data_IF_621898287548
#
_entry.id   IF_621898287548
#
_cell.length_a   1.000
_cell.length_b   1.000
_cell.length_c   1.000
_cell.angle_alpha   90.00
_cell.angle_beta   90.00
_cell.angle_gamma   90.00
#
_symmetry.space_group_name_H-M   'P 1'
#
loop_
_entity.id
_entity.type
_entity.pdbx_description
1 polymer ?
#
# COMPACT_ATOMS: atom_id res chain seq x y z
N UNK A 1 -15.89 -5.78 -6.56
CA UNK A 1 -16.53 -6.59 -5.56
C UNK A 1 -16.58 -5.62 -4.58
N UNK A 2 -17.15 -6.09 -3.17
CA UNK A 2 -17.18 -5.50 -2.29
C UNK A 2 -15.95 -6.00 -1.36
N UNK A 3 -15.20 -5.46 -0.28
CA UNK A 3 -13.97 -6.18 0.32
C UNK A 3 -14.01 -7.28 0.71
N UNK A 4 -15.30 -7.32 1.17
CA UNK A 4 -15.75 -7.82 2.50
C UNK A 4 -16.28 -9.44 1.60
N UNK A 5 -16.47 -9.36 0.23
CA UNK A 5 -16.41 -10.98 -0.14
C UNK A 5 -15.32 -11.66 -1.01
N UNK A 6 -14.16 -10.03 -1.08
CA UNK A 6 -12.92 -10.72 -1.48
C UNK A 6 -12.40 -11.51 -0.25
N UNK A 7 -12.63 -10.30 1.12
CA UNK A 7 -12.03 -11.40 1.76
C UNK A 7 -12.47 -12.72 2.45
N UNK A 8 -13.66 -13.10 2.22
CA UNK A 8 -14.42 -14.31 2.00
C UNK A 8 -13.90 -14.85 0.91
N UNK A 9 -13.43 -14.61 -0.03
CA UNK A 9 -12.94 -15.63 -0.80
C UNK A 9 -11.10 -15.75 -0.31
N UNK A 10 -10.94 -14.97 -0.36
CA UNK A 10 -9.26 -15.17 0.33
C UNK A 10 -9.66 -16.45 1.91
N UNK A 11 -10.59 -15.91 2.42
CA UNK A 11 -10.48 -16.67 3.93
C UNK A 11 -10.85 -18.51 3.39
N UNK A 12 -11.35 -18.46 2.39
CA UNK A 12 -12.09 -19.89 1.79
C UNK A 12 -10.98 -20.41 1.09
N UNK A 13 -10.11 -19.73 0.29
CA UNK A 13 -9.07 -20.43 -0.24
C UNK A 13 -8.08 -20.62 0.92
N UNK A 14 -7.72 -19.62 1.48
CA UNK A 14 -6.76 -20.33 2.80
C UNK A 14 -6.98 -20.95 4.10
N UNK A 15 -8.28 -21.61 4.74
CA UNK A 15 -8.85 -22.29 5.51
C UNK A 15 -9.32 -23.46 5.30
N UNK A 16 -9.84 -23.71 3.87
CA UNK A 16 -10.30 -24.58 3.57
C UNK A 16 -10.08 -25.57 2.14
N UNK A 17 -9.30 -25.38 1.82
CA UNK A 17 -9.53 -25.64 0.48
C UNK A 17 -7.57 -25.97 0.60
N UNK A 18 -7.82 -27.28 0.36
CA UNK A 18 -6.22 -28.10 0.08
C UNK A 18 -5.30 -27.50 -0.58
N UNK A 19 -3.83 -26.87 -0.52
CA UNK A 19 -3.07 -26.63 -1.30
C UNK A 19 -2.83 -27.09 -2.75
N UNK A 20 -3.25 -28.42 -2.88
CA UNK A 20 -3.15 -28.96 -3.99
C UNK A 20 -4.50 -28.42 -5.16
N UNK A 21 -5.34 -27.82 -4.59
CA UNK A 21 -6.51 -27.79 -5.43
C UNK A 21 -6.57 -25.90 -5.41
N UNK A 22 -6.20 -25.50 -3.72
CA UNK A 22 -6.07 -23.93 -4.24
C UNK A 22 -4.98 -23.25 -5.09
N UNK A 23 -4.10 -24.02 -5.16
CA UNK A 23 -3.09 -23.30 -6.38
C UNK A 23 -2.77 -24.26 -7.29
N UNK A 24 -4.13 -25.25 -7.74
CA UNK A 24 -4.72 -25.84 -9.13
C UNK A 24 -3.79 -24.82 -10.35
N UNK A 25 -3.37 -25.36 -11.42
CA UNK A 25 -3.56 -24.09 -12.59
C UNK A 25 -5.05 -23.77 -12.88
N UNK A 26 -5.91 -24.77 -13.28
CA UNK A 26 -7.60 -24.34 -13.36
C UNK A 26 -8.15 -23.31 -12.55
N UNK A 27 -7.78 -23.92 -11.14
CA UNK A 27 -9.03 -22.56 -10.14
C UNK A 27 -8.16 -21.56 -10.15
N UNK A 28 -6.64 -21.24 -10.39
CA UNK A 28 -6.22 -20.46 -10.19
C UNK A 28 -6.51 -19.53 -11.82
N UNK A 29 -6.51 -20.11 -12.69
CA UNK A 29 -6.86 -19.44 -13.79
C UNK A 29 -8.37 -18.87 -14.33
N UNK A 30 -9.54 -19.69 -14.06
CA UNK A 30 -10.54 -19.30 -13.15
C UNK A 30 -10.38 -18.10 -12.18
N UNK A 31 -10.37 -17.91 -11.51
CA UNK A 31 -9.90 -16.76 -10.35
C UNK A 31 -9.78 -15.43 -10.92
N UNK A 32 -8.34 -15.45 -11.87
CA UNK A 32 -7.58 -14.35 -12.68
C UNK A 32 -8.57 -13.60 -13.78
N UNK A 33 -9.35 -14.53 -14.83
CA UNK A 33 -10.30 -14.26 -15.53
C UNK A 33 -11.42 -13.76 -14.36
N UNK A 34 -11.88 -14.24 -13.63
CA UNK A 34 -13.06 -13.64 -12.95
C UNK A 34 -12.58 -11.97 -12.12
N UNK A 35 -11.47 -11.92 -11.73
CA UNK A 35 -11.08 -10.71 -10.77
C UNK A 35 -10.59 -9.71 -12.29
N UNK A 36 -9.75 -10.18 -12.79
CA UNK A 36 -9.31 -9.35 -13.70
C UNK A 36 -10.10 -9.11 -15.15
N UNK A 37 -10.68 -9.81 -15.59
CA UNK A 37 -11.79 -9.65 -16.97
C UNK A 37 -11.27 -9.13 -17.93
N UNK A 38 -11.44 -7.48 -18.50
CA UNK A 38 -11.00 -7.30 -19.92
C UNK A 38 -9.11 -6.91 -19.35
N UNK A 39 -9.22 -5.79 -18.36
CA UNK A 39 -7.92 -5.71 -17.57
C UNK A 39 -6.75 -6.75 -17.44
N UNK A 40 -7.36 -8.43 -17.80
CA UNK A 40 -6.20 -9.11 -17.36
C UNK A 40 -4.82 -8.67 -18.73
N UNK A 41 -5.10 -8.09 -19.63
CA UNK A 41 -3.83 -8.17 -20.58
C UNK A 41 -2.61 -7.51 -19.86
N UNK A 42 -2.87 -6.26 -18.94
CA UNK A 42 -2.03 -5.35 -18.20
C UNK A 42 -1.47 -6.04 -17.01
N UNK A 43 -2.39 -7.28 -16.63
CA UNK A 43 -1.70 -7.97 -15.11
C UNK A 43 -0.89 -9.36 -15.60
N UNK A 44 -0.86 -9.61 -16.86
CA UNK A 44 -0.79 -11.48 -17.13
C UNK A 44 0.61 -11.21 -16.74
N UNK A 45 1.33 -12.46 -16.27
CA UNK A 45 2.79 -12.55 -16.09
C UNK A 45 3.07 -11.88 -15.06
N UNK A 46 2.68 -10.31 -14.45
CA UNK A 46 3.25 -9.32 -13.68
C UNK A 46 3.84 -10.00 -12.80
N UNK A 47 3.81 -10.55 -12.06
CA UNK A 47 4.57 -11.02 -11.19
C UNK A 47 5.85 -11.69 -11.64
N UNK A 48 5.72 -12.45 -12.94
CA UNK A 48 7.18 -13.01 -13.28
C UNK A 48 8.28 -11.44 -14.07
N UNK A 49 7.62 -10.51 -13.70
CA UNK A 49 8.09 -9.66 -14.79
C UNK A 49 8.28 -8.04 -13.30
N UNK A 50 7.84 -8.19 -12.41
CA UNK A 50 6.95 -7.14 -11.78
C UNK A 50 8.48 -6.61 -11.13
N UNK A 51 9.85 -7.30 -10.66
CA UNK A 51 10.75 -6.95 -10.49
C UNK A 51 11.82 -6.31 -11.21
N UNK A 52 11.08 -6.02 -12.55
CA UNK A 52 12.17 -5.78 -13.54
C UNK A 52 11.49 -4.30 -14.17
N UNK A 53 10.27 -4.32 -13.31
CA UNK A 53 9.54 -3.15 -13.90
C UNK A 53 10.08 -1.74 -13.49
N UNK A 54 10.33 -0.77 -14.49
CA UNK A 54 10.45 0.74 -13.92
C UNK A 54 9.28 1.66 -13.57
N UNK A 55 9.67 2.60 -12.80
CA UNK A 55 8.57 3.56 -12.16
C UNK A 55 7.51 3.99 -13.55
N UNK A 56 8.17 3.97 -14.43
CA UNK A 56 7.35 4.52 -15.91
C UNK A 56 6.81 3.21 -16.65
N UNK A 57 6.80 1.93 -16.23
CA UNK A 57 6.04 0.83 -16.37
C UNK A 57 4.91 0.97 -15.09
N UNK A 58 5.07 0.90 -14.21
CA UNK A 58 4.52 0.92 -12.94
C UNK A 58 3.62 1.76 -13.10
N UNK A 59 3.79 3.20 -13.36
CA UNK A 59 2.83 4.47 -13.80
C UNK A 59 1.52 4.35 -14.69
N UNK A 60 1.94 3.51 -15.85
CA UNK A 60 1.83 3.41 -16.92
C UNK A 60 0.21 2.00 -16.71
N UNK A 61 0.59 1.09 -16.12
CA UNK A 61 0.13 -0.10 -15.01
C UNK A 61 -1.40 0.49 -14.94
N UNK A 62 -0.94 1.31 -13.21
CA UNK A 62 -1.77 2.17 -12.45
C UNK A 62 -2.75 3.08 -13.22
N UNK A 63 -2.35 3.51 -14.25
CA UNK A 63 -3.06 4.29 -14.59
C UNK A 63 -3.91 3.74 -15.43
N UNK A 64 -3.67 2.77 -16.38
CA UNK A 64 -4.69 1.89 -17.23
C UNK A 64 -5.80 1.51 -16.15
N UNK A 65 -5.30 0.66 -14.82
CA UNK A 65 -6.12 0.01 -14.27
C UNK A 65 -6.89 0.79 -13.83
N UNK A 66 -6.71 2.01 -13.61
CA UNK A 66 -7.50 3.00 -12.85
C UNK A 66 -8.74 3.86 -13.76
N UNK A 67 -8.72 3.32 -15.13
CA UNK A 67 -9.64 3.91 -16.00
C UNK A 67 -10.50 3.03 -16.21
N UNK A 68 -9.40 1.45 -16.35
CA UNK A 68 -11.09 0.24 -16.97
C UNK A 68 -11.03 -0.35 -15.50
N UNK A 69 -10.84 -0.05 -14.43
CA UNK A 69 -11.18 -0.90 -13.74
C UNK A 69 -11.39 0.11 -12.16
N UNK A 70 -12.18 1.15 -12.13
CA UNK A 70 -12.41 2.34 -11.32
C UNK A 70 -13.43 1.38 -9.99
N UNK A 71 -12.20 1.92 -8.68
CA UNK A 71 -12.70 0.78 -7.65
C UNK A 71 -14.22 1.72 -6.96
N UNK A 72 -15.12 1.04 -6.55
CA UNK A 72 -16.00 1.93 -5.67
C UNK A 72 -16.15 2.04 -4.42
N UNK A 73 -14.77 1.37 -4.13
CA UNK A 73 -14.29 1.44 -2.32
C UNK A 73 -13.34 3.12 -2.54
N UNK A 74 -13.77 3.27 -1.58
CA UNK A 74 -13.09 5.11 -1.37
C UNK A 74 -11.31 4.67 -0.44
N UNK A 75 -11.07 3.73 -0.06
CA UNK A 75 -9.94 3.15 0.60
C UNK A 75 -10.13 1.76 0.46
N UNK A 76 -8.73 0.74 0.11
CA UNK A 76 -8.50 -0.56 1.20
C UNK A 76 -8.02 -0.49 2.55
N UNK A 77 -7.84 0.49 3.04
CA UNK A 77 -7.67 0.89 4.63
C UNK A 77 -8.59 0.42 5.32
N UNK A 78 -8.75 -0.68 6.46
CA UNK A 78 -9.74 -1.18 7.20
C UNK A 78 -9.69 0.06 8.80
N UNK A 79 -11.29 0.22 9.05
CA UNK A 79 -11.77 1.39 9.83
C UNK A 79 -10.46 1.77 11.07
N UNK A 80 -10.27 0.26 11.63
CA UNK A 80 -9.32 0.43 12.98
C UNK A 80 -8.04 0.86 12.83
N UNK A 81 -6.84 0.48 11.64
CA UNK A 81 -6.01 0.96 10.70
C UNK A 81 -6.81 2.60 10.48
N UNK A 82 -7.50 3.31 9.87
CA UNK A 82 -8.11 4.50 9.73
C UNK A 82 -7.90 5.29 10.94
N UNK A 83 -8.69 4.77 12.65
CA UNK A 83 -8.22 5.22 13.42
C UNK A 83 -7.00 5.42 14.36
N UNK A 84 -6.38 4.00 14.22
CA UNK A 84 -5.28 3.90 14.94
C UNK A 84 -4.01 5.23 14.06
N UNK A 85 -4.49 5.45 12.66
CA UNK A 85 -3.44 6.36 11.99
C UNK A 85 -3.93 7.71 12.89
N UNK A 86 -4.87 8.38 12.83
CA UNK A 86 -5.47 9.31 13.34
C UNK A 86 -4.99 9.80 14.84
N UNK A 87 -4.88 8.59 15.50
CA UNK A 87 -4.38 8.37 17.23
C UNK A 87 -2.99 8.59 17.13
N UNK A 88 -2.26 8.33 16.11
CA UNK A 88 -0.52 8.22 15.95
C UNK A 88 -0.34 9.53 15.63
N UNK A 89 -1.29 10.42 14.56
CA UNK A 89 -0.52 11.33 14.20
C UNK A 89 0.27 12.37 14.78
N UNK A 90 1.83 12.66 14.24
CA UNK A 90 2.67 13.48 15.36
C UNK A 90 2.70 14.97 14.45
N UNK A 91 2.62 16.15 15.30
CA UNK A 91 2.84 17.70 14.17
C UNK A 91 1.90 17.57 13.36
N UNK A 92 2.04 19.04 12.38
CA UNK A 92 1.25 19.57 11.67
C UNK A 92 0.97 19.37 10.21
N UNK A 93 2.10 18.81 9.26
CA UNK A 93 2.73 18.40 8.53
C UNK A 93 2.66 17.06 8.20
N UNK A 94 1.45 16.90 7.19
CA UNK A 94 1.47 14.63 7.00
C UNK A 94 1.91 14.78 5.18
N UNK A 95 2.68 13.92 5.10
CA UNK A 95 2.75 13.57 3.78
C UNK A 95 2.09 11.94 4.06
N UNK A 96 1.05 11.84 2.63
CA UNK A 96 0.56 10.55 2.20
C UNK A 96 1.51 9.79 1.05
N UNK A 97 1.92 8.94 1.07
CA UNK A 97 2.70 8.26 0.08
C UNK A 97 1.88 7.08 -0.72
N UNK A 98 1.22 7.10 -1.33
CA UNK A 98 0.71 6.14 -2.32
C UNK A 98 -1.07 6.42 -1.50
N UNK A 99 -1.22 7.27 -1.77
CA UNK A 99 -2.65 7.68 -1.78
C UNK A 99 -3.63 7.65 -2.35
N UNK A 100 -4.08 7.02 -3.65
CA UNK A 100 -4.77 6.54 -4.53
C UNK A 100 -6.18 7.30 -5.09
N UNK A 101 -7.09 7.12 -4.48
CA UNK A 101 -8.06 8.22 -3.97
C UNK A 101 -7.93 9.41 -3.19
N UNK A 102 -7.00 9.34 -2.84
CA UNK A 102 -6.90 10.81 -1.67
C UNK A 102 -8.03 10.47 -0.17
N UNK A 103 -8.71 9.48 -0.24
CA UNK A 103 -9.63 9.48 1.29
C UNK A 103 -8.81 9.30 2.52
N UNK A 104 -7.78 9.42 2.57
CA UNK A 104 -6.99 9.64 3.87
C UNK A 104 -6.76 10.45 4.12
N UNK A 105 -6.18 11.43 2.86
CA UNK A 105 -5.79 12.64 2.49
C UNK A 105 -6.77 13.55 3.27
N UNK A 106 -7.90 13.27 2.19
CA UNK A 106 -8.77 14.22 2.30
C UNK A 106 -9.76 13.68 4.25
N UNK A 107 -9.51 13.20 4.57
CA UNK A 107 -10.05 12.65 6.03
C UNK A 107 -8.96 13.48 6.83
N UNK A 108 -7.51 13.39 6.91
CA UNK A 108 -6.40 14.37 7.30
C UNK A 108 -6.78 15.83 7.33
N UNK A 109 -6.86 16.15 6.14
CA UNK A 109 -7.16 17.89 5.39
C UNK A 109 -8.57 18.17 5.85
N UNK A 110 -9.88 17.48 6.44
CA UNK A 110 -10.75 17.97 7.20
C UNK A 110 -10.43 18.24 8.63
N UNK A 111 -9.84 17.53 8.94
CA UNK A 111 -9.45 17.65 10.57
C UNK A 111 -8.05 18.69 10.92
N UNK A 112 -7.84 19.71 10.03
CA UNK A 112 -6.93 20.71 10.13
C UNK A 112 -5.56 20.32 9.74
N UNK A 113 -5.01 18.94 9.36
CA UNK A 113 -4.01 18.94 9.04
C UNK A 113 -3.31 19.68 7.89
N UNK A 114 -2.22 20.07 7.68
CA UNK A 114 -1.14 19.93 6.59
C UNK A 114 -1.16 19.06 5.33
N UNK A 115 -1.92 18.42 4.76
CA UNK A 115 -1.57 17.33 4.00
C UNK A 115 -1.27 17.60 2.62
N UNK A 116 -0.07 17.24 2.49
CA UNK A 116 0.28 16.51 0.76
C UNK A 116 0.29 15.12 0.82
N UNK A 117 -0.30 14.83 -0.51
CA UNK A 117 -0.18 13.69 -0.96
C UNK A 117 0.59 13.42 -1.99
N UNK A 118 0.95 12.13 -2.33
CA UNK A 118 1.60 11.44 -3.35
C UNK A 118 1.32 10.16 -4.13
N UNK A 119 1.05 9.76 -5.34
CA UNK A 119 0.37 9.15 -6.39
C UNK A 119 1.13 8.95 -7.29
N UNK A 120 0.73 7.81 -8.03
CA UNK A 120 0.77 7.75 -9.74
C UNK A 120 -0.13 8.31 -10.76
N UNK A 121 -1.44 8.31 -9.53
CA UNK A 121 -2.63 8.59 -10.48
C UNK A 121 -3.59 9.80 -9.55
N UNK A 122 -4.18 10.65 -10.50
CA UNK A 122 -4.36 11.91 -9.93
C UNK A 122 -5.67 11.74 -9.27
N UNK A 123 -6.12 12.40 -8.38
CA UNK A 123 -7.41 12.15 -7.95
C UNK A 123 -8.52 12.94 -8.42
N UNK A 124 -9.41 12.20 -8.87
CA UNK A 124 -10.81 12.63 -9.86
C UNK A 124 -11.31 13.79 -9.50
N UNK A 125 -11.24 14.25 -8.05
CA UNK A 125 -11.65 15.74 -7.65
C UNK A 125 -10.70 16.54 -7.45
N UNK A 126 -10.97 18.19 -7.71
CA UNK A 126 -9.92 19.20 -6.63
C UNK A 126 -10.10 18.62 -5.23
N UNK A 127 -9.20 17.99 -4.71
CA UNK A 127 -8.27 17.87 -3.43
C UNK A 127 -8.31 18.83 -2.65
N UNK A 128 -9.03 18.57 -1.44
CA UNK A 128 -8.86 19.78 -0.14
C UNK A 128 -7.55 19.80 0.52
N UNK A 129 -6.14 19.30 -0.45
CA UNK A 129 -5.08 19.28 0.02
C UNK A 129 -4.22 19.25 -0.92
N UNK A 130 -2.67 19.01 -0.89
CA UNK A 130 -2.19 19.22 -2.10
C UNK A 130 -1.34 17.83 -2.44
N UNK A 131 -2.15 17.54 -3.79
CA UNK A 131 -1.46 16.39 -4.49
C UNK A 131 -0.05 16.91 -5.47
N UNK A 132 0.70 15.51 -5.36
CA UNK A 132 1.88 15.69 -6.42
C UNK A 132 2.10 14.28 -7.02
N UNK A 133 1.91 14.62 -8.35
CA UNK A 133 2.10 13.32 -8.84
C UNK A 133 4.16 12.78 -8.81
N UNK A 134 3.93 11.78 -8.35
CA UNK A 134 5.01 11.02 -8.16
C UNK A 134 5.12 9.41 -8.22
N UNK A 135 6.43 8.67 -7.62
CA UNK A 135 6.92 7.70 -7.08
C UNK A 135 7.34 7.87 -5.72
N UNK A 136 7.14 6.74 -4.93
CA UNK A 136 7.96 6.96 -3.40
C UNK A 136 9.50 6.46 -3.87
N UNK A 137 9.48 5.77 -4.46
CA UNK A 137 11.17 5.44 -4.89
C UNK A 137 12.15 6.86 -4.98
N UNK A 138 11.35 8.31 -5.28
CA UNK A 138 11.38 9.33 -5.56
C UNK A 138 10.94 10.60 -5.11
N UNK A 139 10.65 10.84 -4.02
CA UNK A 139 9.97 11.60 -3.15
C UNK A 139 10.87 13.00 -3.44
N UNK A 140 9.78 14.07 -4.15
CA UNK A 140 10.52 15.37 -4.60
C UNK A 140 10.59 16.35 -3.69
N UNK A 141 10.96 16.10 -2.35
CA UNK A 141 10.91 16.72 -1.21
C UNK A 141 12.16 16.72 -0.56
N UNK A 142 12.56 17.76 0.37
CA UNK A 142 14.12 17.60 1.04
C UNK A 142 14.05 16.53 2.36
N UNK A 143 14.83 16.33 2.31
CA UNK A 143 15.17 15.91 3.87
C UNK A 143 14.05 15.99 5.09
N UNK A 144 13.69 15.51 6.15
CA UNK A 144 12.95 15.66 7.40
C UNK A 144 11.52 17.16 6.87
N UNK A 145 11.10 16.96 5.68
CA UNK A 145 10.16 18.02 4.87
C UNK A 145 8.63 17.92 6.24
N UNK A 146 8.22 16.16 6.44
CA UNK A 146 7.01 16.66 6.76
C UNK A 146 7.23 15.80 8.36
N UNK A 147 6.29 16.60 9.26
CA UNK A 147 6.17 15.79 10.98
C UNK A 147 6.12 14.34 10.95
N UNK A 148 4.99 13.77 10.40
CA UNK A 148 4.24 12.82 10.06
C UNK A 148 4.53 12.33 8.55
N UNK A 149 5.21 10.62 8.19
CA UNK A 149 4.70 10.46 6.52
C UNK A 149 3.53 9.06 7.02
N UNK A 150 2.85 8.72 6.24
CA UNK A 150 1.71 7.55 6.18
C UNK A 150 2.07 6.88 4.98
N UNK A 151 2.36 5.56 5.26
CA UNK A 151 2.83 5.18 3.52
C UNK A 151 1.74 3.52 3.70
N UNK A 152 0.35 3.67 3.20
CA UNK A 152 -0.41 2.66 3.56
C UNK A 152 -0.73 1.70 2.51
N UNK A 153 -0.53 0.36 2.37
CA UNK A 153 -0.95 -0.82 0.97
C UNK A 153 -0.90 -0.19 0.07
N UNK A 154 1.08 0.07 0.23
CA UNK A 154 1.91 0.52 -1.23
C UNK A 154 3.19 -0.18 -1.24
N UNK A 155 3.68 -0.08 -0.30
CA UNK A 155 4.90 -1.04 -0.24
C UNK A 155 5.00 -2.04 -0.99
N UNK A 156 3.88 -3.08 -0.81
CA UNK A 156 3.86 -4.24 -1.25
C UNK A 156 3.89 -4.34 -2.81
N UNK A 157 3.52 -3.05 -3.50
CA UNK A 157 3.41 -2.87 -4.79
C UNK A 157 4.69 -2.17 -5.10
N UNK A 158 5.91 -2.09 -5.05
CA UNK A 158 7.26 -1.70 -4.71
C UNK A 158 8.24 -2.61 -5.07
N UNK A 159 8.73 -2.77 -6.38
CA UNK A 159 9.91 -3.86 -6.40
C UNK A 159 11.25 -3.57 -5.62
N UNK A 160 11.66 -2.31 -5.32
CA UNK A 160 12.99 -1.83 -4.14
C UNK A 160 12.27 -1.41 -3.10
N UNK A 161 11.58 -2.56 -2.29
CA UNK A 161 11.00 -1.93 -0.88
C UNK A 161 11.94 -0.99 0.02
N UNK A 162 13.56 -1.67 -0.19
CA UNK A 162 13.79 -1.08 1.08
C UNK A 162 14.01 0.46 0.60
N UNK A 163 14.41 0.71 -0.63
CA UNK A 163 15.05 1.73 -1.13
C UNK A 163 13.82 2.73 -0.64
N UNK A 164 12.76 2.51 -0.95
CA UNK A 164 11.49 3.35 -1.18
C UNK A 164 11.03 3.53 0.53
N UNK A 165 11.20 2.32 1.60
CA UNK A 165 11.65 2.60 3.10
C UNK A 165 12.63 4.08 3.44
N UNK A 166 13.59 3.97 2.42
CA UNK A 166 14.78 4.88 2.99
C UNK A 166 14.58 5.74 2.81
N UNK A 167 13.69 6.33 1.48
CA UNK A 167 12.83 7.39 0.96
C UNK A 167 11.91 8.37 1.50
N UNK A 168 10.88 7.01 1.89
CA UNK A 168 10.17 7.43 2.81
C UNK A 168 10.66 8.34 4.42
N UNK A 169 12.03 7.27 5.00
CA UNK A 169 12.56 7.64 6.09
C UNK A 169 12.73 9.20 5.81
N UNK A 170 14.07 9.29 4.71
CA UNK A 170 14.27 10.56 4.61
C UNK A 170 13.35 11.63 4.75
N UNK A 171 12.37 11.86 4.17
CA UNK A 171 11.52 12.84 4.30
C UNK A 171 10.51 13.05 5.55
N UNK A 172 10.48 11.78 6.42
CA UNK A 172 9.99 11.67 7.77
C UNK A 172 10.76 12.75 8.84
N UNK A 173 10.23 14.18 9.32
CA UNK A 173 11.12 14.50 10.40
C UNK A 173 11.11 13.91 12.11
N UNK A 174 9.76 13.30 12.14
CA UNK A 174 9.72 12.74 13.53
C UNK A 174 9.34 11.51 13.65
N UNK A 175 7.73 11.11 12.76
CA UNK A 175 6.93 9.34 12.97
C UNK A 175 6.70 8.90 11.19
N UNK A 176 7.17 7.97 11.04
CA UNK A 176 6.71 7.29 9.70
C UNK A 176 5.60 6.10 10.31
N UNK A 177 4.42 6.29 9.83
CA UNK A 177 3.44 5.10 10.08
C UNK A 177 3.41 4.30 8.66
N UNK A 178 3.67 2.74 8.73
CA UNK A 178 3.33 2.11 7.38
C UNK A 178 2.17 0.90 7.88
N UNK A 179 1.47 0.94 6.51
CA UNK A 179 0.58 -0.08 7.14
C UNK A 179 0.55 -1.18 5.95
N UNK A 180 0.80 -2.43 6.48
CA UNK A 180 0.61 -4.00 5.04
C UNK A 180 -0.12 -4.87 5.18
N UNK A 181 -0.63 -4.68 4.50
CA UNK A 181 -1.52 -5.80 4.04
C UNK A 181 -0.97 -7.46 4.61
N UNK A 182 -1.68 -7.91 5.63
CA UNK A 182 -1.94 -9.21 6.08
C UNK A 182 -2.19 -10.60 5.53
N UNK A 183 -0.88 -10.74 4.10
CA UNK A 183 -1.98 -11.63 3.27
C UNK A 183 -0.23 -12.38 2.89
N UNK A 184 -0.78 -14.13 2.56
CA UNK A 184 0.17 -15.21 1.93
C UNK A 184 -0.07 -14.58 0.42
N UNK A 185 1.21 -15.08 -0.39
CA UNK A 185 1.14 -15.72 -2.17
C UNK A 185 0.39 -16.82 -2.55
N UNK A 186 -0.25 -16.34 -3.37
CA UNK A 186 -1.12 -17.55 -4.19
C UNK A 186 0.09 -17.68 -5.32
N UNK A 187 -0.73 -18.84 -6.32
CA UNK A 187 0.45 -18.94 -7.25
C UNK A 187 0.21 -18.10 -8.20
N UNK A 188 -1.18 -16.97 -8.58
CA UNK A 188 -1.67 -16.31 -9.61
C UNK A 188 -1.81 -14.92 -8.78
N UNK A 189 -1.48 -14.01 -9.52
CA UNK A 189 -1.83 -12.52 -8.95
C UNK A 189 -2.97 -12.28 -9.07
N UNK A 190 -4.04 -12.34 -7.72
CA UNK A 190 -5.19 -11.94 -7.77
C UNK A 190 -5.10 -10.30 -7.50
N UNK A 191 -4.11 -9.66 -7.48
CA UNK A 191 -3.59 -8.66 -7.09
C UNK A 191 -2.16 -8.10 -7.38
N UNK A 192 -1.79 -6.84 -7.39
CA UNK A 192 -0.40 -6.31 -7.93
C UNK A 192 0.85 -6.55 -6.81
N UNK A 193 0.61 -7.19 -5.62
CA UNK A 193 1.29 -7.80 -4.45
C UNK A 193 2.59 -8.29 -4.93
N UNK A 194 3.76 -7.89 -4.98
CA UNK A 194 4.87 -8.33 -4.95
C UNK A 194 5.72 -8.78 -3.82
N UNK A 195 5.10 -8.11 -2.56
CA UNK A 195 6.02 -8.68 -1.39
C UNK A 195 4.76 -8.62 -0.82
N UNK A 196 4.77 -10.25 0.15
CA UNK A 196 4.01 -10.60 1.19
C UNK A 196 4.38 -10.49 2.27
N UNK A 197 3.27 -10.28 3.52
CA UNK A 197 3.73 -10.29 4.95
C UNK A 197 2.54 -11.36 5.94
N UNK A 198 2.67 -12.20 5.50
CA UNK A 198 1.42 -13.68 6.41
C UNK A 198 1.38 -13.93 7.61
N UNK A 199 3.35 -12.54 8.31
CA UNK A 199 3.36 -13.40 9.57
C UNK A 199 4.27 -11.60 10.00
N UNK A 200 3.99 -11.43 11.70
CA UNK A 200 4.43 -10.52 11.67
C UNK A 200 6.03 -10.10 11.70
N UNK A 201 6.51 -11.76 12.09
CA UNK A 201 8.14 -11.24 12.48
C UNK A 201 9.19 -11.28 10.46
N UNK A 202 8.15 -11.58 9.74
CA UNK A 202 8.57 -11.04 8.55
C UNK A 202 8.59 -9.73 8.16
N UNK A 203 8.05 -8.82 9.04
CA UNK A 203 8.20 -6.93 8.65
C UNK A 203 9.67 -6.94 9.60
N UNK A 204 10.30 -7.33 10.37
CA UNK A 204 11.73 -7.33 11.26
C UNK A 204 12.50 -6.28 10.55
N UNK A 205 13.04 -7.64 9.15
CA UNK A 205 14.29 -7.39 8.23
C UNK A 205 13.72 -6.01 7.26
N UNK A 206 12.68 -5.66 7.44
CA UNK A 206 12.42 -4.28 6.68
C UNK A 206 12.68 -3.33 7.58
N UNK A 207 12.16 -3.34 8.75
CA UNK A 207 12.16 -2.41 9.86
C UNK A 207 14.05 -2.02 10.95
N UNK A 208 14.64 -3.22 10.56
CA UNK A 208 16.08 -3.60 11.67
C UNK A 208 15.99 -2.90 12.78
N UNK A 209 17.02 -3.01 13.38
CA UNK A 209 17.38 -2.68 14.52
C UNK A 209 18.01 -1.14 14.25
N UNK A 210 17.40 0.02 14.11
CA UNK A 210 18.42 1.25 13.96
C UNK A 210 18.90 2.08 15.32
N UNK A 211 20.22 3.11 15.57
CA UNK A 211 20.43 3.29 16.66
C UNK A 211 19.63 4.69 17.05
N UNK A 212 18.50 4.99 15.74
CA UNK A 212 18.24 6.60 16.11
C UNK A 212 16.76 6.57 15.93
N UNK A 213 16.08 5.27 15.82
CA UNK A 213 14.77 5.17 15.85
C UNK A 213 13.99 4.30 16.83
N UNK A 214 13.23 4.18 17.12
CA UNK A 214 12.47 2.96 17.83
C UNK A 214 11.05 2.63 16.76
N UNK A 215 10.68 1.52 16.82
CA UNK A 215 9.50 0.59 15.92
C UNK A 215 8.72 0.00 16.92
N UNK A 216 7.65 0.56 16.53
CA UNK A 216 6.42 -0.80 16.98
C UNK A 216 5.53 -1.05 15.73
N UNK A 217 4.99 -2.24 16.57
CA UNK A 217 4.22 -3.16 15.46
C UNK A 217 2.72 -3.47 16.36
N UNK A 218 1.48 -3.38 15.52
CA UNK A 218 0.19 -3.60 16.13
C UNK A 218 -0.43 -4.63 14.71
N UNK A 219 -1.08 -5.79 14.99
CA UNK A 219 -2.06 -6.60 14.04
C UNK A 219 -3.68 -5.72 14.35
N UNK A 220 -3.89 -5.02 13.32
CA UNK A 220 -5.21 -4.56 13.37
C UNK A 220 -6.12 -5.10 12.33
N UNK A 221 -5.55 -6.43 11.66
CA UNK A 221 -6.33 -7.06 10.71
C UNK A 221 -4.85 -6.60 9.19
N UNK A 222 -4.75 -5.56 9.32
CA UNK A 222 -3.58 -5.36 8.67
C UNK A 222 -1.96 -5.40 9.51
N UNK A 223 -1.05 -5.39 8.96
CA UNK A 223 0.39 -4.82 9.97
C UNK A 223 0.47 -3.55 9.47
N UNK A 224 0.35 -2.78 11.46
CA UNK A 224 0.43 -1.13 11.69
C UNK A 224 1.91 -1.22 11.94
N UNK A 225 2.46 -0.09 11.80
CA UNK A 225 4.19 -0.47 11.80
C UNK A 225 4.27 1.30 12.15
N UNK A 226 4.90 1.70 13.49
CA UNK A 226 5.40 3.16 13.72
C UNK A 226 6.47 2.89 13.86
N UNK A 227 7.38 4.16 13.20
CA UNK A 227 9.20 3.82 13.38
C UNK A 227 9.08 6.08 13.59
N UNK A 228 9.77 5.91 15.45
CA UNK A 228 9.58 7.16 15.39
C UNK A 228 11.23 7.05 15.10
N UNK A 229 11.73 8.49 15.17
CA UNK A 229 13.24 9.44 15.24
C UNK A 229 13.32 9.71 16.39
N UNK A 230 13.99 8.91 16.64
CA UNK A 230 14.88 9.39 18.24
C UNK A 230 15.74 10.69 17.94
N UNK A 231 15.80 11.34 18.74
CA UNK A 231 16.17 12.77 18.77
C UNK A 231 17.85 12.98 19.26
#
# INVERSE_FOLDING_TARGET
>A
MKRASELKIVSLLDNYLPPKIRDSVILQTLLENYVWKNSRKHVIDFRLKSFDYTDSDLEEIYENLAIERPSNRPTDLNQTCINEILQSLHGETILEVGSGRGYLSELLSSRGKSVTSVDYVEPHSTPGYQFVKGSVNSLPFEDASFDTVVCAHTLEHVPDIHGALDELRRVTKSRLIIVLPRERPYRWGLNLHMHFFPYMWMLKPLFGQRTHSSTSFKDLGDWFCVEDKIR
#
